data_IF_830583394032
#
_entry.id   IF_830583394032
#
_cell.length_a   1.000
_cell.length_b   1.000
_cell.length_c   1.000
_cell.angle_alpha   90.00
_cell.angle_beta   90.00
_cell.angle_gamma   90.00
#
_symmetry.space_group_name_H-M   'P 1'
#
loop_
_entity.id
_entity.type
_entity.pdbx_description
1 polymer ?
#
# COMPACT_ATOMS: atom_id res chain seq x y z
N UNK A 1 -86.84 64.81 43.18
CA UNK A 1 -85.31 64.66 42.85
C UNK A 1 -84.58 63.51 41.59
N UNK A 2 -84.19 64.63 40.70
CA UNK A 2 -83.44 63.66 39.61
C UNK A 2 -82.44 62.31 39.83
N UNK A 3 -81.66 63.40 40.82
CA UNK A 3 -80.15 62.57 41.51
C UNK A 3 -80.31 61.02 41.58
N UNK A 4 -81.32 60.55 42.14
CA UNK A 4 -81.49 58.89 42.66
C UNK A 4 -81.76 57.63 41.73
N UNK A 5 -82.45 58.57 40.62
CA UNK A 5 -82.60 57.47 39.49
C UNK A 5 -81.20 57.77 38.64
N UNK A 6 -80.33 59.12 38.42
CA UNK A 6 -79.09 58.73 37.54
C UNK A 6 -78.23 57.79 38.48
N UNK A 7 -77.99 57.45 39.76
CA UNK A 7 -77.39 56.95 40.99
C UNK A 7 -77.81 55.01 40.51
N UNK A 8 -78.77 55.28 40.37
CA UNK A 8 -79.66 53.96 40.51
C UNK A 8 -78.82 52.91 38.80
N UNK A 9 -79.19 53.98 37.49
CA UNK A 9 -78.79 53.40 36.37
C UNK A 9 -77.51 52.94 36.42
N UNK A 10 -76.47 54.20 36.70
CA UNK A 10 -75.08 53.92 37.36
C UNK A 10 -74.88 53.10 37.81
N UNK A 11 -75.36 51.93 38.97
CA UNK A 11 -75.13 50.75 39.92
C UNK A 11 -75.39 49.57 38.90
N UNK A 12 -76.60 49.77 38.23
CA UNK A 12 -77.13 48.54 36.86
C UNK A 12 -75.94 48.58 35.94
N UNK A 13 -75.41 49.43 35.09
CA UNK A 13 -74.45 49.68 34.38
C UNK A 13 -73.29 48.99 35.24
N UNK A 14 -72.55 49.23 36.61
CA UNK A 14 -71.55 48.38 36.78
C UNK A 14 -71.83 47.07 37.25
N UNK A 15 -73.23 47.06 37.49
CA UNK A 15 -73.47 45.41 37.64
C UNK A 15 -73.40 44.79 36.49
N UNK A 16 -73.97 45.01 35.88
CA UNK A 16 -73.72 44.15 34.50
C UNK A 16 -72.49 44.30 33.34
N UNK A 17 -72.03 45.29 33.53
CA UNK A 17 -70.29 45.39 33.46
C UNK A 17 -69.73 43.93 34.96
N UNK A 18 -70.11 43.56 35.65
CA UNK A 18 -69.26 42.98 36.93
C UNK A 18 -70.01 41.37 36.59
N UNK A 19 -71.14 41.27 35.83
CA UNK A 19 -71.43 40.06 35.08
C UNK A 19 -70.43 39.65 33.91
N UNK A 20 -70.35 40.61 33.02
CA UNK A 20 -69.80 40.38 31.84
C UNK A 20 -68.25 39.83 31.96
N UNK A 21 -67.81 40.65 33.07
CA UNK A 21 -66.27 39.97 33.39
C UNK A 21 -66.59 39.01 34.01
N UNK A 22 -67.04 38.49 34.57
CA UNK A 22 -67.43 37.23 35.84
C UNK A 22 -67.72 36.22 34.19
N UNK A 23 -68.18 36.26 33.55
CA UNK A 23 -68.39 35.62 32.38
C UNK A 23 -67.06 35.07 31.53
N UNK A 24 -66.30 36.60 31.15
CA UNK A 24 -65.35 36.00 30.34
C UNK A 24 -64.30 35.28 31.64
N UNK A 25 -63.96 35.74 32.94
CA UNK A 25 -63.25 35.29 33.77
C UNK A 25 -63.62 33.60 33.34
N UNK A 26 -64.71 33.24 33.32
CA UNK A 26 -65.35 31.88 33.66
C UNK A 26 -65.13 31.11 32.12
N UNK A 27 -64.99 31.50 31.23
CA UNK A 27 -64.70 31.13 29.65
C UNK A 27 -63.34 31.12 29.51
N UNK A 28 -62.33 32.34 30.25
CA UNK A 28 -60.82 32.38 30.31
C UNK A 28 -60.51 31.40 30.63
N UNK A 29 -60.80 31.09 31.78
CA UNK A 29 -60.48 29.88 32.83
C UNK A 29 -60.63 28.55 32.18
N UNK A 30 -61.96 28.18 31.69
CA UNK A 30 -62.14 26.96 30.66
C UNK A 30 -61.58 26.81 29.64
N UNK A 31 -61.25 27.82 28.88
CA UNK A 31 -59.98 27.68 27.80
C UNK A 31 -58.93 27.08 28.35
N UNK A 32 -58.28 27.82 29.16
CA UNK A 32 -56.97 27.65 30.19
C UNK A 32 -56.71 25.99 30.20
N UNK A 33 -58.10 25.60 31.04
CA UNK A 33 -58.08 24.35 32.01
C UNK A 33 -58.01 23.62 30.60
N UNK A 34 -58.85 23.41 29.28
CA UNK A 34 -58.38 22.81 28.03
C UNK A 34 -57.40 22.58 27.75
N UNK A 35 -57.12 23.87 27.54
CA UNK A 35 -55.61 23.91 26.50
C UNK A 35 -54.43 23.05 27.89
N UNK A 36 -54.80 23.05 29.38
CA UNK A 36 -53.87 22.66 30.43
C UNK A 36 -53.84 20.64 30.11
N UNK A 37 -55.14 20.28 29.95
CA UNK A 37 -55.43 19.32 29.40
C UNK A 37 -54.74 18.42 28.28
N UNK A 38 -54.92 19.37 27.19
CA UNK A 38 -54.26 18.57 25.94
C UNK A 38 -52.70 18.62 26.36
N UNK A 39 -52.47 19.33 26.33
CA UNK A 39 -50.97 19.37 26.97
C UNK A 39 -50.17 18.24 28.09
N UNK A 40 -51.34 18.48 29.17
CA UNK A 40 -50.78 16.83 29.86
C UNK A 40 -51.47 15.58 29.05
N UNK A 41 -51.78 15.58 27.96
CA UNK A 41 -52.43 13.95 27.04
C UNK A 41 -51.00 14.03 26.44
N UNK A 42 -50.57 15.17 25.65
CA UNK A 42 -49.61 15.06 24.85
C UNK A 42 -48.17 14.94 25.56
N UNK A 43 -47.65 15.17 26.74
CA UNK A 43 -46.54 15.02 27.66
C UNK A 43 -46.58 13.74 27.50
N UNK A 44 -48.14 12.64 27.97
CA UNK A 44 -48.03 11.43 28.47
C UNK A 44 -47.76 10.83 26.97
N UNK A 45 -48.28 11.27 26.09
CA UNK A 45 -48.05 10.31 24.58
C UNK A 45 -46.69 10.19 24.44
N UNK A 46 -45.57 11.59 24.12
CA UNK A 46 -44.36 12.10 24.25
C UNK A 46 -43.57 11.29 25.09
N UNK A 47 -43.96 10.78 26.36
CA UNK A 47 -42.87 10.09 27.40
C UNK A 47 -43.02 9.35 26.94
N UNK A 48 -44.21 7.83 26.58
CA UNK A 48 -44.37 7.07 26.21
C UNK A 48 -43.30 6.52 24.98
N UNK A 49 -43.51 7.66 24.14
CA UNK A 49 -42.55 7.15 22.75
C UNK A 49 -41.13 7.32 22.75
N UNK A 50 -40.79 7.88 23.91
CA UNK A 50 -39.21 8.15 24.04
C UNK A 50 -39.09 7.33 24.93
N UNK A 51 -39.66 6.20 25.88
CA UNK A 51 -39.71 4.89 26.38
C UNK A 51 -39.68 3.79 25.57
N UNK A 52 -40.04 3.90 24.64
CA UNK A 52 -40.05 3.31 23.45
C UNK A 52 -39.08 3.09 22.73
N UNK A 53 -38.89 4.51 22.38
CA UNK A 53 -37.32 4.68 21.38
C UNK A 53 -36.20 4.04 22.44
N UNK A 54 -35.74 4.45 23.85
CA UNK A 54 -34.71 3.93 24.36
C UNK A 54 -34.83 2.74 24.69
N UNK A 55 -35.79 1.74 25.09
CA UNK A 55 -35.72 0.24 24.52
C UNK A 55 -35.46 -0.53 23.53
N UNK A 56 -35.47 0.63 22.12
CA UNK A 56 -35.43 -0.17 21.30
C UNK A 56 -33.73 0.20 21.03
N UNK A 57 -33.30 1.50 21.46
CA UNK A 57 -31.85 1.42 21.39
C UNK A 57 -31.01 1.02 22.20
N UNK A 58 -31.70 0.46 23.51
CA UNK A 58 -30.91 -0.49 24.00
C UNK A 58 -30.60 -1.83 23.69
N UNK A 59 -31.92 -2.33 22.96
CA UNK A 59 -31.75 -3.65 22.17
C UNK A 59 -31.16 -3.66 21.01
N UNK A 60 -30.80 -2.18 20.50
CA UNK A 60 -29.59 -2.38 19.22
C UNK A 60 -28.16 -2.26 19.67
N UNK A 61 -27.95 -1.42 20.66
CA UNK A 61 -26.65 -1.67 21.66
C UNK A 61 -26.38 -3.59 21.76
N UNK A 62 -27.40 -3.65 22.59
CA UNK A 62 -26.57 -5.65 22.85
C UNK A 62 -26.64 -6.25 21.68
N UNK A 63 -27.96 -5.58 21.15
CA UNK A 63 -27.02 -6.88 19.76
C UNK A 63 -25.81 -6.42 18.66
N UNK A 64 -25.23 -4.77 19.11
CA UNK A 64 -23.66 -4.53 18.40
C UNK A 64 -22.86 -5.03 19.58
N UNK A 65 -22.66 -5.77 20.96
CA UNK A 65 -22.19 -5.80 21.85
C UNK A 65 -21.78 -7.80 21.37
N UNK A 66 -22.67 -8.13 21.03
CA UNK A 66 -22.82 -9.64 20.37
C UNK A 66 -21.72 -10.10 19.05
N UNK A 67 -22.16 -8.63 18.19
CA UNK A 67 -20.95 -8.42 17.29
C UNK A 67 -19.93 -8.43 17.18
N UNK A 68 -19.45 -7.72 17.67
CA UNK A 68 -18.07 -7.40 18.60
C UNK A 68 -17.96 -8.42 19.24
N UNK A 69 -18.17 -9.37 19.78
CA UNK A 69 -17.79 -10.15 20.43
C UNK A 69 -17.64 -11.51 19.34
N UNK A 70 -18.67 -11.46 18.36
CA UNK A 70 -18.27 -12.54 17.24
C UNK A 70 -16.97 -12.09 16.41
N UNK A 71 -16.93 -10.55 16.31
CA UNK A 71 -15.72 -9.86 15.61
C UNK A 71 -14.27 -10.59 15.98
N UNK A 72 -14.52 -10.36 17.76
CA UNK A 72 -13.07 -10.53 18.25
C UNK A 72 -12.72 -11.99 18.51
N UNK A 73 -14.09 -13.36 18.06
CA UNK A 73 -13.74 -14.52 17.82
C UNK A 73 -13.35 -14.79 16.55
N UNK A 74 -13.23 -14.25 15.80
CA UNK A 74 -13.19 -14.06 13.97
C UNK A 74 -11.30 -13.46 14.23
N UNK A 75 -11.19 -12.50 14.76
CA UNK A 75 -9.92 -11.97 14.80
C UNK A 75 -9.05 -13.36 15.34
N UNK A 76 -8.85 -13.56 16.72
CA UNK A 76 -8.54 -14.58 17.49
C UNK A 76 -8.10 -15.33 16.17
N UNK A 77 -9.32 -16.22 15.82
CA UNK A 77 -9.23 -16.99 15.09
C UNK A 77 -8.16 -16.88 13.65
N UNK A 78 -8.31 -15.83 13.08
CA UNK A 78 -7.14 -15.40 12.49
C UNK A 78 -5.82 -15.41 12.61
N UNK A 79 -5.93 -14.79 13.81
CA UNK A 79 -4.36 -14.86 14.18
C UNK A 79 -3.82 -16.26 14.73
N UNK A 80 -4.36 -16.96 15.32
CA UNK A 80 -3.52 -17.97 15.38
C UNK A 80 -3.62 -18.51 13.83
N UNK A 81 -4.52 -18.69 13.14
CA UNK A 81 -4.11 -19.53 11.64
C UNK A 81 -2.81 -18.49 10.66
N UNK A 82 -2.78 -17.53 11.11
CA UNK A 82 -1.48 -16.53 10.54
C UNK A 82 -0.03 -17.02 11.82
N UNK A 83 -0.37 -17.68 12.87
CA UNK A 83 0.47 -17.84 13.88
C UNK A 83 0.95 -19.39 13.19
N UNK A 84 0.41 -20.05 12.85
CA UNK A 84 0.59 -21.70 12.43
C UNK A 84 1.26 -21.79 11.28
N UNK A 85 0.84 -20.99 10.67
CA UNK A 85 1.18 -21.04 8.76
C UNK A 85 2.66 -20.19 8.73
N UNK A 86 2.68 -19.38 9.74
CA UNK A 86 4.62 -18.66 10.05
C UNK A 86 5.46 -19.68 10.40
N UNK A 87 4.99 -20.21 11.35
CA UNK A 87 5.97 -21.53 12.18
C UNK A 87 6.01 -22.38 10.85
N UNK A 88 5.36 -23.05 10.14
CA UNK A 88 5.37 -24.02 8.89
C UNK A 88 6.19 -23.16 7.93
N UNK A 89 5.95 -22.65 7.67
CA UNK A 89 7.14 -21.54 6.64
C UNK A 89 8.52 -21.48 7.41
N UNK A 90 8.58 -21.10 8.63
CA UNK A 90 9.56 -21.03 9.22
C UNK A 90 10.70 -22.56 9.39
N UNK A 91 9.56 -23.58 9.60
CA UNK A 91 10.26 -25.01 9.44
C UNK A 91 10.55 -25.15 7.98
N UNK A 92 10.00 -25.15 7.19
CA UNK A 92 10.00 -25.33 5.56
C UNK A 92 11.55 -24.81 5.02
N UNK A 93 11.69 -23.61 5.71
CA UNK A 93 12.70 -22.74 5.24
C UNK A 93 14.07 -23.08 5.55
N UNK A 94 13.88 -23.76 7.32
CA UNK A 94 14.97 -24.41 8.17
C UNK A 94 15.49 -25.35 7.64
N UNK A 95 14.35 -26.34 7.23
CA UNK A 95 14.51 -27.39 6.45
C UNK A 95 15.65 -27.81 4.79
N UNK A 96 14.81 -26.18 3.97
CA UNK A 96 15.41 -26.38 3.06
C UNK A 96 17.20 -25.73 2.78
N UNK A 97 17.21 -24.90 3.80
CA UNK A 97 18.43 -24.37 4.10
C UNK A 97 19.19 -25.72 4.67
N UNK A 98 18.90 -26.45 5.31
CA UNK A 98 19.85 -27.63 5.84
C UNK A 98 20.09 -28.62 4.92
N UNK A 99 19.50 -28.80 3.84
CA UNK A 99 19.55 -29.53 2.81
C UNK A 99 20.65 -29.03 1.58
N UNK A 100 20.59 -27.58 1.70
CA UNK A 100 21.64 -26.77 0.53
C UNK A 100 22.78 -26.59 1.40
N UNK A 101 22.91 -26.61 2.96
CA UNK A 101 23.85 -26.83 3.63
C UNK A 101 24.93 -28.28 3.45
N UNK A 102 23.90 -29.20 3.48
CA UNK A 102 24.38 -30.57 3.14
C UNK A 102 24.72 -30.93 1.61
N UNK A 103 24.41 -30.29 0.69
CA UNK A 103 24.76 -30.21 -0.54
C UNK A 103 26.15 -29.45 -0.56
N UNK A 104 26.07 -28.09 -0.35
CA UNK A 104 27.29 -27.51 -0.48
C UNK A 104 28.89 -28.25 -0.01
N UNK A 105 28.53 -28.24 1.35
CA UNK A 105 29.51 -29.39 1.91
C UNK A 105 30.18 -31.03 1.41
N UNK A 106 29.09 -31.28 0.74
CA UNK A 106 29.31 -32.72 0.08
C UNK A 106 30.10 -32.03 -1.37
N UNK A 107 29.61 -31.20 -1.97
CA UNK A 107 30.39 -30.66 -3.52
C UNK A 107 31.65 -30.10 -2.94
N UNK A 108 32.27 -29.43 -1.66
CA UNK A 108 33.19 -28.90 -1.76
C UNK A 108 34.24 -30.31 -0.90
N UNK A 109 33.82 -31.32 -0.68
CA UNK A 109 34.37 -32.55 -0.61
C UNK A 109 35.08 -33.24 -1.41
N UNK A 110 33.80 -33.33 -3.04
CA UNK A 110 34.43 -33.92 -4.05
C UNK A 110 35.48 -33.04 -4.54
N UNK A 111 35.29 -31.60 -5.01
CA UNK A 111 36.30 -31.24 -5.55
C UNK A 111 37.61 -30.57 -4.93
N UNK A 112 37.39 -31.24 -3.66
CA UNK A 112 38.56 -30.75 -2.60
C UNK A 112 39.75 -32.65 -2.78
N UNK A 113 38.88 -33.58 -2.86
CA UNK A 113 39.28 -34.95 -3.12
C UNK A 113 39.54 -34.91 -4.52
N UNK A 114 39.13 -34.42 -5.55
CA UNK A 114 39.62 -34.38 -6.86
C UNK A 114 40.69 -33.72 -7.03
N UNK A 115 40.84 -32.52 -6.77
CA UNK A 115 42.44 -31.98 -6.50
C UNK A 115 43.02 -32.44 -5.86
N UNK A 116 42.86 -33.29 -4.63
CA UNK A 116 44.22 -33.94 -3.98
C UNK A 116 44.45 -35.27 -4.46
N UNK A 117 43.86 -35.81 -5.71
CA UNK A 117 44.04 -37.26 -6.55
C UNK A 117 44.88 -36.21 -7.43
N UNK A 118 44.54 -35.04 -8.22
CA UNK A 118 45.15 -34.16 -9.04
C UNK A 118 46.63 -34.15 -9.05
N UNK A 119 46.51 -33.69 -7.34
CA UNK A 119 48.40 -33.14 -7.23
C UNK A 119 49.18 -34.52 -7.21
N UNK A 120 48.27 -35.67 -6.04
CA UNK A 120 49.05 -36.72 -5.76
C UNK A 120 49.72 -37.23 -7.16
N UNK A 121 48.79 -37.26 -8.62
CA UNK A 121 49.26 -37.51 -9.47
C UNK A 121 50.67 -36.82 -10.06
N UNK A 122 50.46 -35.93 -10.30
CA UNK A 122 51.52 -35.18 -10.64
C UNK A 122 52.95 -34.95 -9.78
N UNK A 123 52.78 -35.11 -8.46
CA UNK A 123 54.09 -35.00 -7.78
C UNK A 123 54.77 -36.58 -8.03
N UNK A 124 54.09 -37.59 -8.57
CA UNK A 124 54.56 -38.85 -8.86
C UNK A 124 54.93 -38.46 -10.53
N UNK A 125 54.35 -38.13 -11.45
CA UNK A 125 54.92 -37.79 -12.39
C UNK A 125 56.43 -36.88 -12.38
N UNK A 126 56.51 -35.73 -11.23
CA UNK A 126 57.72 -34.87 -11.11
C UNK A 126 58.62 -35.63 -10.51
N UNK A 127 58.51 -36.62 -9.09
CA UNK A 127 59.49 -37.86 -8.89
C UNK A 127 59.74 -38.68 -9.82
N UNK A 128 59.39 -38.92 -10.99
CA UNK A 128 59.71 -39.89 -11.58
C UNK A 128 60.35 -39.40 -12.78
N UNK A 129 60.33 -38.24 -13.40
CA UNK A 129 61.09 -37.27 -14.16
C UNK A 129 61.86 -36.49 -13.47
N UNK A 130 62.66 -36.04 -11.89
CA UNK A 130 63.56 -35.83 -11.34
C UNK A 130 64.32 -37.46 -11.43
N UNK A 131 63.88 -39.05 -11.04
CA UNK A 131 64.76 -40.02 -11.29
C UNK A 131 65.42 -39.81 -12.76
N UNK A 132 64.90 -39.50 -13.62
CA UNK A 132 65.04 -40.02 -15.31
C UNK A 132 65.84 -38.59 -15.70
N UNK A 133 66.35 -37.51 -15.34
CA UNK A 133 67.91 -36.90 -15.39
C UNK A 133 67.85 -36.25 -16.85
N UNK A 134 66.55 -35.63 -17.07
CA UNK A 134 65.98 -34.48 -18.26
C UNK A 134 65.62 -33.44 -17.95
N UNK A 135 66.40 -32.84 -17.47
CA UNK A 135 65.88 -30.81 -17.99
C UNK A 135 66.25 -30.36 -18.97
N UNK A 136 64.75 -29.99 -19.51
CA UNK A 136 64.05 -28.61 -20.69
C UNK A 136 63.41 -28.32 -20.04
N UNK A 137 63.53 -27.09 -20.56
CA UNK A 137 62.86 -25.55 -19.92
C UNK A 137 61.27 -25.75 -20.88
N UNK A 138 61.09 -26.04 -19.45
CA UNK A 138 59.25 -25.39 -19.13
C UNK A 138 58.94 -24.10 -19.16
N UNK A 139 58.00 -23.90 -20.51
CA UNK A 139 57.56 -22.50 -21.07
C UNK A 139 56.12 -22.66 -20.99
N UNK A 140 56.09 -21.54 -19.69
CA UNK A 140 54.84 -21.26 -19.38
C UNK A 140 54.31 -20.25 -20.40
N UNK A 141 53.41 -20.52 -21.45
CA UNK A 141 52.59 -19.68 -22.21
C UNK A 141 51.28 -19.41 -21.43
N UNK A 142 51.32 -18.22 -21.53
CA UNK A 142 50.21 -16.95 -20.51
C UNK A 142 49.09 -17.57 -21.52
N UNK A 143 47.67 -17.69 -20.51
CA UNK A 143 46.86 -18.04 -21.44
C UNK A 143 46.00 -16.68 -21.83
N UNK A 144 45.80 -17.12 -23.62
CA UNK A 144 44.60 -15.87 -24.63
C UNK A 144 44.47 -14.77 -23.55
N UNK A 145 44.68 -13.34 -24.49
CA UNK A 145 43.97 -12.34 -23.50
C UNK A 145 42.63 -12.51 -24.36
N UNK A 146 41.37 -12.58 -23.41
CA UNK A 146 39.97 -12.73 -23.77
C UNK A 146 39.19 -11.91 -24.11
N UNK A 147 38.80 -11.99 -25.13
CA UNK A 147 37.87 -10.83 -25.56
C UNK A 147 36.76 -9.92 -25.00
N UNK A 148 37.36 -8.34 -24.37
CA UNK A 148 36.05 -7.94 -23.33
C UNK A 148 35.27 -7.59 -23.81
N UNK A 149 34.03 -8.34 -23.84
CA UNK A 149 32.80 -8.06 -24.68
C UNK A 149 32.13 -6.81 -23.50
N UNK A 150 31.69 -5.55 -24.21
CA UNK A 150 31.45 -4.03 -23.64
C UNK A 150 30.15 -4.39 -23.12
N UNK A 151 30.21 -3.68 -21.86
CA UNK A 151 28.97 -3.45 -21.20
C UNK A 151 28.15 -2.52 -21.15
N UNK A 152 27.14 -1.98 -21.22
CA UNK A 152 26.17 -1.09 -21.50
C UNK A 152 25.74 0.11 -20.06
N UNK A 153 26.35 1.26 -20.47
CA UNK A 153 25.61 2.14 -19.33
C UNK A 153 24.67 2.24 -18.79
N UNK A 154 23.97 2.34 -17.59
CA UNK A 154 23.08 2.37 -16.78
C UNK A 154 22.94 4.04 -16.66
N UNK A 155 21.43 4.79 -16.85
CA UNK A 155 21.18 6.09 -16.76
C UNK A 155 19.97 6.21 -15.79
N UNK A 156 19.55 4.77 -15.53
CA UNK A 156 18.28 5.03 -14.63
C UNK A 156 17.08 5.18 -15.33
N UNK A 157 16.93 5.24 -16.53
CA UNK A 157 15.49 5.39 -17.29
C UNK A 157 14.72 4.16 -17.70
N UNK A 158 16.24 3.12 -17.90
CA UNK A 158 15.59 1.67 -18.11
C UNK A 158 15.03 1.04 -17.09
N UNK A 159 14.29 -0.26 -17.36
CA UNK A 159 14.36 -1.49 -16.17
C UNK A 159 15.73 -1.22 -15.43
N UNK A 160 15.75 -1.60 -14.05
CA UNK A 160 16.61 -1.74 -13.52
C UNK A 160 17.17 -3.25 -13.50
N UNK A 161 15.85 -4.08 -13.27
CA UNK A 161 15.69 -5.67 -13.33
C UNK A 161 16.57 -5.97 -15.40
N UNK A 162 15.91 -5.44 -16.15
CA UNK A 162 16.14 -5.85 -17.14
C UNK A 162 17.86 -5.61 -17.72
N UNK A 163 18.74 -4.50 -16.65
CA UNK A 163 19.68 -4.14 -17.10
C UNK A 163 20.94 -5.13 -16.03
N UNK A 164 20.12 -5.12 -15.06
CA UNK A 164 20.56 -6.30 -13.94
C UNK A 164 21.13 -7.94 -14.83
N UNK A 165 20.09 -7.81 -15.41
CA UNK A 165 20.17 -9.31 -16.24
C UNK A 165 21.39 -9.57 -17.05
N UNK A 166 21.15 -8.15 -18.19
CA UNK A 166 22.30 -8.11 -18.85
C UNK A 166 23.78 -8.01 -18.49
N UNK A 167 24.14 -7.47 -17.28
CA UNK A 167 24.83 -6.93 -16.87
C UNK A 167 25.60 -8.44 -16.13
N UNK A 168 24.38 -9.35 -16.03
CA UNK A 168 25.13 -10.79 -14.90
C UNK A 168 25.46 -11.69 -16.51
N UNK A 169 24.69 -11.45 -17.39
CA UNK A 169 25.32 -12.29 -18.62
C UNK A 169 26.48 -12.11 -18.77
N UNK A 170 26.98 -10.37 -19.39
CA UNK A 170 28.22 -10.19 -19.46
C UNK A 170 29.21 -10.50 -18.37
N UNK A 171 28.91 -10.32 -17.06
CA UNK A 171 29.74 -10.59 -16.21
C UNK A 171 30.29 -12.48 -16.05
N UNK A 172 29.23 -12.95 -16.45
CA UNK A 172 29.35 -14.64 -16.75
C UNK A 172 30.00 -14.57 -17.72
N UNK A 173 29.59 -14.45 -19.13
CA UNK A 173 30.78 -14.38 -20.10
C UNK A 173 31.94 -14.22 -19.99
N UNK A 174 32.58 -13.10 -19.64
CA UNK A 174 33.66 -12.00 -18.74
C UNK A 174 34.44 -13.40 -17.81
N UNK A 175 33.68 -14.04 -16.94
CA UNK A 175 34.16 -14.53 -15.68
C UNK A 175 34.68 -13.62 -14.34
N UNK A 176 33.53 -12.36 -14.64
CA UNK A 176 34.03 -11.64 -13.78
C UNK A 176 34.15 -12.48 -12.14
N UNK A 177 35.03 -12.05 -11.09
CA UNK A 177 34.76 -12.13 -9.84
C UNK A 177 34.18 -10.72 -9.03
N UNK A 178 33.51 -10.94 -8.00
CA UNK A 178 32.51 -10.47 -7.22
C UNK A 178 33.13 -8.70 -7.15
N UNK A 179 34.67 -8.86 -7.22
CA UNK A 179 35.21 -6.90 -6.92
C UNK A 179 35.28 -6.51 -8.45
N UNK A 180 35.52 -7.86 -9.28
CA UNK A 180 35.36 -6.83 -10.82
C UNK A 180 33.80 -6.48 -11.02
N UNK A 181 33.34 -7.13 -10.65
CA UNK A 181 31.41 -7.13 -11.04
C UNK A 181 31.48 -5.61 -10.17
N UNK A 182 31.61 -5.32 -8.85
CA UNK A 182 31.42 -4.04 -8.42
C UNK A 182 32.05 -2.83 -8.66
N UNK A 183 33.26 -3.10 -9.34
CA UNK A 183 34.09 -2.03 -9.91
C UNK A 183 33.59 -1.69 -11.23
N UNK A 184 33.08 -2.74 -12.15
CA UNK A 184 32.57 -2.31 -13.57
C UNK A 184 30.91 -2.13 -13.42
N UNK A 185 30.24 -2.08 -12.02
CA UNK A 185 29.03 -2.04 -12.08
C UNK A 185 29.00 -0.68 -11.57
N UNK A 186 29.91 -0.38 -10.61
CA UNK A 186 30.15 1.23 -10.53
C UNK A 186 30.44 2.13 -11.36
N UNK A 187 31.36 1.58 -12.19
CA UNK A 187 31.99 2.50 -13.47
C UNK A 187 31.33 2.46 -14.58
N UNK A 188 29.48 1.86 -14.70
CA UNK A 188 28.79 1.84 -15.51
C UNK A 188 27.84 2.84 -15.45
N UNK A 189 27.20 3.28 -13.99
CA UNK A 189 26.90 4.06 -13.63
C UNK A 189 26.60 5.37 -14.30
N UNK A 190 25.29 6.56 -14.58
CA UNK A 190 25.52 7.31 -15.45
C UNK A 190 24.66 8.29 -15.07
N UNK A 191 24.36 9.61 -14.96
CA UNK A 191 23.44 10.56 -14.35
C UNK A 191 23.11 10.32 -13.25
N UNK A 192 21.34 10.63 -13.28
CA UNK A 192 20.85 9.75 -11.87
C UNK A 192 21.15 8.44 -11.42
N UNK A 193 21.75 7.40 -11.42
CA UNK A 193 22.31 6.47 -11.57
C UNK A 193 23.49 6.31 -10.62
N UNK A 194 24.27 7.38 -11.22
CA UNK A 194 25.22 7.78 -10.35
C UNK A 194 25.18 7.79 -9.01
N UNK A 195 24.59 9.55 -8.40
CA UNK A 195 24.22 9.69 -7.10
C UNK A 195 24.07 8.83 -6.44
N UNK A 196 23.73 7.60 -6.76
CA UNK A 196 23.71 6.33 -5.40
C UNK A 196 25.24 5.79 -5.13
N UNK A 197 25.97 6.53 -5.52
CA UNK A 197 27.72 6.18 -5.29
C UNK A 197 27.82 7.19 -4.25
N UNK A 198 27.20 8.64 -4.28
CA UNK A 198 27.26 9.35 -3.01
C UNK A 198 26.48 8.76 -1.87
N UNK A 199 25.65 8.48 -2.05
CA UNK A 199 24.49 8.01 -0.91
C UNK A 199 25.12 6.64 -0.12
N UNK A 200 25.53 5.98 -1.20
CA UNK A 200 26.91 4.82 -0.19
C UNK A 200 28.02 5.78 0.52
N UNK A 201 28.40 4.46 2.06
CA UNK A 201 29.70 4.93 2.27
C UNK A 201 30.54 4.32 1.71
N UNK A 202 31.74 4.73 1.99
CA UNK A 202 32.83 4.55 0.84
C UNK A 202 33.14 3.01 1.05
N UNK A 203 33.45 2.64 1.75
CA UNK A 203 33.63 1.34 2.35
C UNK A 203 32.72 -0.12 1.71
N UNK A 204 31.36 0.30 1.04
CA UNK A 204 30.50 -0.22 0.31
C UNK A 204 30.17 -0.37 -1.05
N UNK A 205 30.85 0.98 -1.84
CA UNK A 205 31.21 1.08 -3.20
C UNK A 205 31.42 0.39 -3.62
N UNK A 206 32.56 -0.27 -3.39
CA UNK A 206 33.47 -1.55 -3.78
C UNK A 206 32.46 -3.01 -3.32
N UNK A 207 31.45 -2.74 -3.02
CA UNK A 207 30.70 -4.46 -2.67
C UNK A 207 29.56 -4.54 -3.47
N UNK A 208 29.36 -5.54 -4.26
CA UNK A 208 28.56 -5.54 -5.38
C UNK A 208 27.30 -5.60 -4.82
N UNK A 209 26.64 -6.45 -3.82
CA UNK A 209 25.53 -6.58 -3.14
C UNK A 209 25.23 -5.25 -2.64
N UNK A 210 25.70 -4.78 -1.96
CA UNK A 210 25.68 -3.09 -1.32
C UNK A 210 24.95 -2.40 -2.43
N UNK A 211 25.56 -1.98 -3.61
CA UNK A 211 25.41 -1.88 -4.75
C UNK A 211 24.37 -1.95 -5.65
N UNK A 212 24.20 -3.01 -5.74
CA UNK A 212 22.86 -3.92 -6.15
C UNK A 212 21.57 -3.49 -5.76
N UNK A 213 21.60 -3.81 -3.91
CA UNK A 213 20.80 -3.28 -3.35
C UNK A 213 20.26 -2.06 -3.22
N UNK A 214 21.42 -0.81 -2.93
CA UNK A 214 20.95 0.35 -3.15
C UNK A 214 20.22 1.21 -4.94
N UNK A 215 20.95 0.07 -5.76
CA UNK A 215 19.59 0.63 -6.90
C UNK A 215 18.36 -0.74 -6.88
N UNK A 216 18.52 -1.74 -6.60
CA UNK A 216 17.45 -2.15 -6.31
C UNK A 216 16.38 -1.29 -4.92
N UNK A 217 16.41 -0.37 -4.35
CA UNK A 217 16.02 0.43 -3.21
C UNK A 217 15.48 1.56 -4.23
N UNK A 218 16.24 2.06 -5.15
CA UNK A 218 15.87 3.32 -5.53
C UNK A 218 15.25 2.82 -7.39
N UNK A 219 15.94 2.21 -7.91
CA UNK A 219 15.08 2.20 -9.47
C UNK A 219 14.61 0.58 -9.46
N UNK A 220 14.15 0.44 -8.37
CA UNK A 220 13.86 -1.73 -8.27
C UNK A 220 12.44 -1.14 -8.47
N UNK A 221 11.40 -2.38 -9.09
CA UNK A 221 9.85 -2.65 -9.15
C UNK A 221 9.41 -1.97 -8.31
N UNK A 222 9.38 -2.26 -7.10
CA UNK A 222 8.92 -1.57 -5.62
C UNK A 222 8.58 -0.12 -6.32
N UNK A 223 9.90 0.75 -6.26
CA UNK A 223 9.51 1.86 -6.10
C UNK A 223 9.03 2.35 -7.76
N UNK A 224 9.35 1.84 -8.71
CA UNK A 224 8.62 2.18 -10.14
C UNK A 224 7.25 2.33 -10.04
N UNK A 225 6.40 1.06 -9.13
CA UNK A 225 5.59 0.77 -9.25
C UNK A 225 4.85 1.92 -8.51
N UNK A 226 5.39 2.02 -7.14
CA UNK A 226 5.24 3.01 -6.20
C UNK A 226 5.09 4.70 -6.86
N UNK A 227 6.05 4.80 -6.98
CA UNK A 227 5.90 6.57 -8.16
C UNK A 227 5.00 6.43 -9.01
N UNK A 228 4.67 5.57 -9.85
CA UNK A 228 3.47 5.84 -10.88
C UNK A 228 2.51 5.69 -10.42
N UNK A 229 1.91 4.95 -9.07
CA UNK A 229 0.70 4.84 -8.86
C UNK A 229 1.01 6.67 -8.17
N UNK A 230 1.49 6.82 -7.29
CA UNK A 230 1.45 8.68 -7.25
C UNK A 230 1.43 9.63 -8.20
N UNK A 231 2.10 9.05 -9.66
CA UNK A 231 2.31 9.96 -10.70
C UNK A 231 0.38 9.58 -11.39
N UNK A 232 0.04 8.51 -11.16
CA UNK A 232 -1.74 8.45 -11.55
C UNK A 232 -2.58 8.86 -10.56
N UNK A 233 -2.28 9.30 -8.99
CA UNK A 233 -3.52 9.65 -8.74
C UNK A 233 -3.03 11.10 -8.55
N UNK A 234 -2.05 11.66 -8.85
CA UNK A 234 -2.38 13.12 -8.89
C UNK A 234 -2.17 13.50 -10.84
N UNK A 235 -2.24 13.19 -11.68
CA UNK A 235 -2.44 13.26 -13.02
C UNK A 235 -3.71 13.51 -13.20
N UNK A 236 -3.81 15.11 -13.60
CA UNK A 236 -4.92 15.67 -14.15
C UNK A 236 -4.54 15.93 -15.79
N UNK A 237 -5.39 16.21 -16.56
CA UNK A 237 -5.33 16.59 -18.07
C UNK A 237 -4.48 18.37 -17.87
N UNK A 238 -3.62 18.17 -18.39
CA UNK A 238 -2.80 19.78 -19.11
C UNK A 238 -3.75 20.71 -19.88
N UNK A 239 -3.66 21.73 -19.80
CA UNK A 239 -4.37 22.72 -21.00
C UNK A 239 -3.92 22.99 -22.25
N UNK A 240 -2.90 22.42 -22.53
CA UNK A 240 -2.79 22.05 -24.31
C UNK A 240 -2.74 20.73 -24.29
N UNK A 241 -3.06 19.75 -23.72
CA UNK A 241 -2.82 17.68 -23.50
C UNK A 241 -4.50 17.80 -24.39
N UNK A 242 -4.59 16.89 -25.43
CA UNK A 242 -5.45 16.47 -25.87
C UNK A 242 -5.96 14.84 -24.46
N UNK A 243 -7.12 14.72 -25.28
CA UNK A 243 -7.67 13.61 -24.55
C UNK A 243 -6.78 11.64 -24.69
N UNK A 244 -6.08 12.04 -25.91
CA UNK A 244 -5.69 10.97 -26.67
C UNK A 244 -4.35 10.54 -25.64
N UNK A 245 -3.68 12.00 -25.54
CA UNK A 245 -2.37 11.87 -24.73
C UNK A 245 -2.19 11.82 -23.17
N UNK A 246 -3.51 12.59 -22.70
CA UNK A 246 -3.79 12.22 -21.10
C UNK A 246 -4.27 10.54 -20.78
N UNK A 247 -4.90 9.62 -21.84
CA UNK A 247 -5.06 8.33 -21.99
C UNK A 247 -4.02 7.54 -22.24
N UNK A 248 -3.06 8.04 -22.83
CA UNK A 248 -1.64 6.53 -23.45
C UNK A 248 -0.98 7.03 -22.12
N UNK A 249 -1.09 8.37 -21.55
CA UNK A 249 -0.14 8.00 -20.34
C UNK A 249 -0.24 7.73 -18.91
N UNK A 250 -2.05 7.82 -18.85
CA UNK A 250 -2.71 7.03 -17.86
C UNK A 250 -2.51 5.80 -17.84
N UNK A 251 -2.67 5.06 -19.42
CA UNK A 251 -2.73 3.71 -19.61
C UNK A 251 -0.87 3.02 -19.46
N UNK A 252 -0.27 3.70 -19.75
CA UNK A 252 1.41 3.33 -19.69
C UNK A 252 1.49 3.65 -17.97
N UNK A 253 0.79 4.21 -17.52
CA UNK A 253 1.18 4.52 -15.71
C UNK A 253 0.46 3.40 -15.03
N UNK A 254 -0.33 2.98 -15.63
CA UNK A 254 -1.26 1.62 -15.32
C UNK A 254 -0.62 0.47 -15.42
N UNK A 255 0.34 0.13 -16.38
CA UNK A 255 0.65 -0.40 -16.58
C UNK A 255 1.86 -0.72 -15.84
N UNK A 256 2.75 -0.01 -15.22
CA UNK A 256 3.77 0.78 -14.24
C UNK A 256 3.36 0.08 -13.01
N UNK A 257 2.43 1.01 -12.99
CA UNK A 257 1.19 0.70 -11.26
C UNK A 257 1.02 -0.35 -10.69
N UNK A 258 0.54 -1.21 -11.72
CA UNK A 258 -0.18 -2.83 -11.52
C UNK A 258 0.28 -3.73 -12.64
N UNK A 259 1.58 -3.92 -13.04
CA UNK A 259 1.80 -4.81 -13.59
C UNK A 259 1.25 -6.35 -12.75
N UNK A 260 1.19 -6.30 -11.81
CA UNK A 260 0.89 -7.64 -11.19
C UNK A 260 -0.55 -7.92 -11.01
N UNK A 261 -1.35 -7.12 -11.56
CA UNK A 261 -2.70 -6.94 -11.14
C UNK A 261 -3.06 -7.53 -12.97
N UNK A 262 -4.60 -8.49 -13.03
CA UNK A 262 -5.03 -8.93 -14.03
C UNK A 262 -5.48 -7.66 -15.17
N UNK A 263 -5.65 -7.65 -16.31
CA UNK A 263 -5.87 -7.08 -17.36
C UNK A 263 -6.95 -6.16 -17.07
N UNK A 264 -8.45 -6.75 -16.75
CA UNK A 264 -9.75 -6.50 -16.56
C UNK A 264 -9.60 -5.65 -15.07
N UNK A 265 -8.63 -5.77 -14.13
CA UNK A 265 -8.63 -4.81 -13.19
C UNK A 265 -8.03 -3.32 -13.31
N UNK A 266 -6.77 -4.11 -13.98
CA UNK A 266 -5.88 -2.48 -14.60
C UNK A 266 -6.51 -1.18 -15.43
N UNK A 267 -7.05 -2.35 -16.06
CA UNK A 267 -8.19 -1.26 -17.15
C UNK A 267 -9.83 -0.80 -16.58
N UNK A 268 -10.31 -1.25 -15.80
CA UNK A 268 -10.87 -0.53 -14.43
C UNK A 268 -10.23 0.75 -14.02
N UNK A 269 -9.16 0.32 -13.48
CA UNK A 269 -8.58 1.10 -12.61
C UNK A 269 -8.60 2.20 -13.53
N UNK A 270 -7.51 2.14 -14.78
CA UNK A 270 -7.18 2.86 -15.39
C UNK A 270 -8.09 3.94 -16.51
N UNK A 271 -9.03 3.35 -16.50
CA UNK A 271 -10.40 4.14 -16.87
C UNK A 271 -11.07 5.13 -15.74
N UNK A 272 -10.67 4.41 -14.37
CA UNK A 272 -11.18 5.15 -13.05
C UNK A 272 -10.48 6.91 -13.25
N UNK A 273 -9.02 6.42 -13.07
CA UNK A 273 -8.42 7.69 -13.12
C UNK A 273 -8.05 8.64 -14.34
N UNK A 274 -8.46 8.10 -15.48
CA UNK A 274 -8.35 8.70 -16.59
C UNK A 274 -9.96 9.68 -16.59
N UNK A 275 -11.22 9.52 -15.92
CA UNK A 275 -12.16 10.15 -15.70
C UNK A 275 -11.96 11.06 -14.59
N UNK A 276 -11.37 10.53 -13.69
CA UNK A 276 -10.76 11.83 -12.27
C UNK A 276 -9.59 12.76 -13.21
N UNK A 277 -8.80 12.15 -14.29
CA UNK A 277 -7.95 13.32 -14.48
C UNK A 277 -8.44 14.02 -15.76
N UNK A 278 -9.71 14.00 -16.12
CA UNK A 278 -10.27 15.29 -17.56
C UNK A 278 -10.44 16.36 -16.80
N UNK A 279 -10.22 17.45 -17.57
CA UNK A 279 -10.25 18.92 -16.91
C UNK A 279 -12.21 19.24 -16.44
N UNK A 280 -12.75 18.46 -17.34
CA UNK A 280 -14.40 18.70 -18.03
C UNK A 280 -14.98 18.51 -16.14
N UNK A 281 -15.86 19.50 -15.53
CA UNK A 281 -16.66 19.14 -13.98
C UNK A 281 -17.43 17.93 -14.66
N UNK A 282 -17.83 17.70 -15.61
CA UNK A 282 -19.02 16.81 -15.71
C UNK A 282 -18.63 15.74 -15.74
N UNK A 283 -17.43 14.61 -15.88
CA UNK A 283 -17.15 13.45 -15.90
C UNK A 283 -16.28 13.75 -14.61
N UNK A 284 -15.68 14.48 -13.52
CA UNK A 284 -16.07 14.28 -12.01
C UNK A 284 -17.27 13.98 -11.32
N UNK A 285 -18.35 14.16 -11.91
CA UNK A 285 -19.72 14.39 -11.01
C UNK A 285 -20.16 12.77 -11.41
N UNK A 286 -19.45 11.74 -12.61
CA UNK A 286 -19.81 10.65 -12.71
C UNK A 286 -19.33 9.10 -11.90
N UNK A 287 -18.15 9.65 -11.19
CA UNK A 287 -17.32 9.38 -10.05
C UNK A 287 -17.96 9.57 -8.70
N UNK A 288 -18.21 10.82 -8.17
CA UNK A 288 -18.94 10.66 -7.36
C UNK A 288 -20.00 9.92 -7.21
N UNK A 289 -20.75 9.95 -7.87
CA UNK A 289 -22.42 9.96 -8.00
C UNK A 289 -21.99 8.30 -7.75
N UNK A 290 -21.14 7.20 -8.52
CA UNK A 290 -20.86 5.78 -8.13
C UNK A 290 -20.21 5.24 -6.64
N UNK A 291 -19.88 6.26 -6.05
CA UNK A 291 -19.19 5.88 -4.87
C UNK A 291 -20.25 6.10 -3.48
N UNK A 292 -21.26 7.10 -4.06
CA UNK A 292 -22.42 7.05 -3.05
C UNK A 292 -23.54 5.71 -3.04
N UNK A 293 -23.27 4.83 -3.99
CA UNK A 293 -24.41 3.59 -3.76
C UNK A 293 -23.26 2.31 -3.41
N UNK A 294 -22.31 2.46 -2.80
CA UNK A 294 -21.78 0.97 -2.48
C UNK A 294 -21.98 1.27 -0.88
#
# INVERSE_FOLDING_TARGET
MPTTRAMEAQFQTLLEKLTEMKSELTTNIAEVNTKLTNVNEQISANKEELKSDLKGIGDKLTTMDKKFEEMEGRIKSVENKFENKFVDIENKFENKFKDMESKLEAKIFEKVEDVSISFRSDLEKLKQKVMTGQGDEFKFQAPYSKPSIKFSTYDGKFSWQVYKTQFSIVADANQWDSQTKACQLAASLRADAADILQTLPETQRLDFDALVNALELRFGEKCVKDYSRLQLKSRQQKVSETLQELATDVERLSHLAFSDCLTEVREVLALQHFIDGVRDPKSRKLSEWRISRT
#
